data_IF_454854463966
#
_entry.id   IF_454854463966
#
_cell.length_a   1.000
_cell.length_b   1.000
_cell.length_c   1.000
_cell.angle_alpha   90.00
_cell.angle_beta   90.00
_cell.angle_gamma   90.00
#
_symmetry.space_group_name_H-M   'P 1'
#
loop_
_entity.id
_entity.type
_entity.pdbx_description
1 polymer ?
#
# COMPACT_ATOMS: atom_id res chain seq x y z
N UNK A 1 -60.74 1.12 -48.57
CA UNK A 1 -59.84 0.08 -47.75
C UNK A 1 -59.19 0.40 -46.95
N UNK A 2 -60.02 -0.25 -45.62
CA UNK A 2 -59.78 -0.45 -44.17
C UNK A 2 -58.80 -1.14 -43.62
N UNK A 3 -57.07 0.11 -43.21
CA UNK A 3 -56.06 -0.83 -43.14
C UNK A 3 -56.57 -1.55 -41.59
N UNK A 4 -56.34 -2.68 -41.81
CA UNK A 4 -56.29 -3.28 -40.08
C UNK A 4 -54.92 -3.25 -39.35
N UNK A 5 -55.50 -3.39 -38.04
CA UNK A 5 -54.14 -2.93 -37.04
C UNK A 5 -53.34 -3.47 -37.11
N UNK A 6 -51.82 -3.21 -37.32
CA UNK A 6 -50.89 -3.66 -37.38
C UNK A 6 -50.63 -3.50 -35.69
N UNK A 7 -50.61 -4.92 -35.29
CA UNK A 7 -50.15 -5.24 -33.07
C UNK A 7 -48.58 -5.41 -33.99
N UNK A 8 -47.90 -4.67 -33.09
CA UNK A 8 -46.25 -4.96 -33.07
C UNK A 8 -46.26 -5.30 -31.60
N UNK A 9 -46.49 -6.66 -31.33
CA UNK A 9 -46.23 -7.29 -29.71
C UNK A 9 -44.41 -7.39 -29.64
N UNK A 10 -44.01 -5.95 -28.75
CA UNK A 10 -42.93 -5.68 -28.38
C UNK A 10 -42.43 -7.11 -27.02
N UNK A 11 -41.82 -8.36 -27.78
CA UNK A 11 -41.50 -8.76 -26.68
C UNK A 11 -40.11 -8.03 -25.80
N UNK A 12 -40.87 -7.42 -24.84
CA UNK A 12 -39.63 -7.08 -24.34
C UNK A 12 -38.67 -8.05 -23.39
N UNK A 13 -37.21 -8.64 -23.72
CA UNK A 13 -36.52 -9.06 -23.36
C UNK A 13 -36.22 -7.98 -21.36
N UNK A 14 -35.90 -8.62 -20.67
CA UNK A 14 -35.82 -7.68 -19.42
C UNK A 14 -33.94 -6.85 -20.35
N UNK A 15 -33.28 -5.74 -19.88
CA UNK A 15 -32.71 -5.42 -19.86
C UNK A 15 -31.64 -6.54 -19.57
N UNK A 16 -30.68 -6.74 -20.78
CA UNK A 16 -29.54 -7.62 -19.36
C UNK A 16 -28.78 -6.24 -19.18
N UNK A 17 -28.58 -6.08 -17.47
CA UNK A 17 -27.80 -5.38 -17.02
C UNK A 17 -26.42 -6.25 -17.19
N UNK A 18 -25.29 -5.87 -17.46
CA UNK A 18 -24.10 -6.22 -17.49
C UNK A 18 -23.29 -5.86 -16.26
N UNK A 19 -23.18 -6.56 -15.37
CA UNK A 19 -22.49 -6.62 -14.03
C UNK A 19 -20.88 -5.76 -14.14
N UNK A 20 -20.19 -5.10 -13.25
CA UNK A 20 -18.69 -5.64 -13.18
C UNK A 20 -18.13 -6.63 -12.90
N UNK A 21 -16.84 -6.78 -13.09
CA UNK A 21 -15.73 -7.68 -12.61
C UNK A 21 -15.42 -7.23 -11.51
N UNK A 22 -15.37 -8.27 -10.45
CA UNK A 22 -14.94 -8.13 -8.95
C UNK A 22 -13.34 -8.92 -8.92
N UNK A 23 -12.04 -8.41 -8.13
CA UNK A 23 -11.03 -8.75 -8.05
C UNK A 23 -11.36 -9.12 -7.04
N UNK A 24 -10.58 -11.02 -6.49
CA UNK A 24 -10.18 -11.31 -5.77
C UNK A 24 -9.41 -11.08 -4.26
N UNK A 25 -8.81 -9.87 -4.85
CA UNK A 25 -7.86 -9.34 -3.83
C UNK A 25 -8.32 -7.74 -3.82
N UNK A 26 -8.50 -7.54 -2.62
CA UNK A 26 -8.87 -5.97 -2.69
C UNK A 26 -7.44 -4.71 -2.79
N UNK A 27 -7.97 -3.56 -3.45
CA UNK A 27 -6.92 -2.49 -3.95
C UNK A 27 -6.05 -2.17 -2.29
N UNK A 28 -4.81 -2.24 -2.43
CA UNK A 28 -4.10 -1.91 -1.06
C UNK A 28 -2.50 -2.43 -1.50
N UNK A 29 -1.80 -1.85 -0.07
CA UNK A 29 -0.27 -1.94 -0.09
C UNK A 29 0.10 -4.07 0.34
N UNK A 30 0.54 -4.16 -0.48
CA UNK A 30 0.99 -5.77 0.03
C UNK A 30 3.19 -6.03 0.09
N UNK A 31 2.77 -6.96 0.86
CA UNK A 31 4.22 -7.35 0.77
C UNK A 31 4.38 -8.57 0.41
N UNK A 32 4.96 -8.21 -0.76
CA UNK A 32 5.71 -9.55 -1.89
C UNK A 32 4.78 -9.76 -2.93
N UNK A 33 5.05 -10.54 -3.74
CA UNK A 33 3.83 -10.22 -4.52
C UNK A 33 2.24 -11.21 -4.45
N UNK A 34 1.73 -10.63 -5.40
CA UNK A 34 -0.04 -11.26 -5.06
C UNK A 34 -0.60 -12.00 -6.58
N UNK A 35 -1.34 -13.03 -6.25
CA UNK A 35 -2.34 -13.62 -7.00
C UNK A 35 -3.71 -13.31 -7.18
N UNK A 36 -4.28 -12.56 -8.06
CA UNK A 36 -4.96 -11.84 -8.61
C UNK A 36 -6.14 -12.24 -9.32
N UNK A 37 -7.27 -13.00 -9.03
CA UNK A 37 -8.27 -13.77 -9.85
C UNK A 37 -9.49 -12.53 -10.31
N UNK A 38 -9.98 -12.54 -11.36
CA UNK A 38 -11.05 -11.82 -12.02
C UNK A 38 -12.10 -12.49 -11.79
N UNK A 39 -13.28 -12.20 -11.21
CA UNK A 39 -14.64 -13.04 -11.54
C UNK A 39 -15.95 -12.51 -12.22
N UNK A 40 -17.10 -12.55 -12.04
CA UNK A 40 -18.15 -11.82 -13.21
C UNK A 40 -19.10 -12.76 -12.54
N UNK A 41 -20.17 -11.89 -11.86
CA UNK A 41 -21.54 -12.66 -11.88
C UNK A 41 -22.69 -12.42 -12.78
N UNK A 42 -22.32 -12.07 -14.18
CA UNK A 42 -23.32 -12.40 -15.33
C UNK A 42 -22.75 -13.32 -15.79
N UNK A 43 -23.78 -14.37 -16.12
CA UNK A 43 -23.42 -15.82 -16.69
C UNK A 43 -23.22 -15.64 -18.47
N UNK A 44 -21.69 -16.20 -18.93
CA UNK A 44 -21.50 -16.32 -19.99
C UNK A 44 -20.78 -14.83 -20.37
N UNK A 45 -20.51 -13.98 -19.14
CA UNK A 45 -19.97 -12.53 -20.06
C UNK A 45 -17.92 -13.17 -19.52
N UNK A 46 -17.69 -12.20 -21.01
CA UNK A 46 -16.03 -11.97 -20.94
C UNK A 46 -15.74 -10.85 -20.18
N UNK A 47 -14.51 -11.44 -19.12
CA UNK A 47 -13.44 -10.05 -18.66
C UNK A 47 -12.92 -9.45 -19.58
N UNK A 48 -12.63 -8.01 -20.04
CA UNK A 48 -11.56 -7.53 -20.93
C UNK A 48 -10.87 -6.62 -19.55
N UNK A 49 -9.89 -6.48 -19.44
CA UNK A 49 -8.90 -6.26 -19.01
C UNK A 49 -7.73 -5.10 -19.19
N UNK A 50 -7.15 -3.77 -18.76
CA UNK A 50 -5.71 -3.58 -18.86
C UNK A 50 -4.34 -3.88 -17.98
N UNK A 51 -3.61 -3.66 -18.07
CA UNK A 51 -2.09 -3.53 -17.24
C UNK A 51 -0.76 -3.66 -18.17
N UNK A 52 -0.30 -2.02 -17.62
CA UNK A 52 -0.68 -1.61 -16.18
C UNK A 52 -1.59 -0.45 -16.76
N UNK A 53 -2.64 -0.15 -16.40
CA UNK A 53 -3.31 0.85 -16.63
C UNK A 53 -3.07 2.15 -16.61
N UNK A 54 -2.12 2.44 -18.07
CA UNK A 54 -2.31 3.91 -18.88
C UNK A 54 -3.62 3.89 -19.52
N UNK A 55 -4.06 3.27 -19.91
CA UNK A 55 -5.88 2.97 -21.24
C UNK A 55 -6.60 2.02 -19.95
N UNK A 56 -7.93 2.79 -20.18
CA UNK A 56 -9.16 2.07 -20.01
C UNK A 56 -9.71 1.30 -20.87
N UNK A 57 -10.20 -0.06 -20.18
CA UNK A 57 -10.54 -1.32 -21.25
C UNK A 57 -11.18 -0.62 -22.35
N UNK A 58 -11.42 -0.77 -23.55
CA UNK A 58 -12.59 -0.27 -24.64
C UNK A 58 -12.90 -1.52 -25.18
N UNK A 59 -14.00 -2.32 -25.44
CA UNK A 59 -15.09 -2.81 -25.86
C UNK A 59 -16.26 -1.99 -27.35
N UNK A 60 -15.87 -2.15 -28.56
CA UNK A 60 -16.80 -1.87 -29.58
C UNK A 60 -17.68 -3.19 -30.17
N UNK A 61 -16.43 -4.34 -30.57
CA UNK A 61 -17.38 -5.59 -31.19
C UNK A 61 -16.16 -6.42 -30.51
N UNK A 62 -16.28 -7.68 -30.86
CA UNK A 62 -15.12 -8.72 -30.90
C UNK A 62 -13.83 -8.07 -31.90
N UNK A 63 -13.64 -7.29 -33.27
CA UNK A 63 -12.56 -7.39 -33.59
C UNK A 63 -11.98 -5.88 -33.37
N UNK A 64 -12.88 -4.77 -32.49
CA UNK A 64 -11.90 -3.87 -32.43
C UNK A 64 -12.62 -3.48 -30.59
N UNK A 65 -11.41 -3.79 -29.78
CA UNK A 65 -11.33 -3.70 -28.55
C UNK A 65 -9.37 -3.09 -27.82
N UNK A 66 -9.54 -2.48 -27.45
CA UNK A 66 -8.23 -2.44 -26.48
C UNK A 66 -8.28 -3.22 -24.81
N UNK A 67 -7.06 -3.68 -24.94
CA UNK A 67 -6.92 -4.58 -23.28
C UNK A 67 -7.45 -6.02 -23.55
N UNK A 68 -6.97 -6.87 -22.60
CA UNK A 68 -6.94 -8.16 -23.09
C UNK A 68 -8.08 -9.08 -22.43
N UNK A 69 -9.18 -9.94 -23.25
CA UNK A 69 -9.67 -10.89 -22.63
C UNK A 69 -9.09 -11.84 -21.28
N UNK A 70 -9.50 -11.81 -20.03
CA UNK A 70 -9.45 -12.78 -18.92
C UNK A 70 -9.15 -14.03 -19.67
N UNK A 71 -8.75 -15.15 -19.37
CA UNK A 71 -8.56 -16.28 -19.98
C UNK A 71 -9.24 -17.94 -18.37
N UNK A 72 -9.26 -16.91 -17.67
CA UNK A 72 -9.49 -17.65 -16.40
C UNK A 72 -8.02 -18.17 -15.17
N UNK A 73 -7.21 -17.40 -16.07
CA UNK A 73 -6.01 -18.33 -15.05
C UNK A 73 -5.61 -16.32 -14.10
N UNK A 74 -5.06 -16.85 -12.97
CA UNK A 74 -4.91 -16.05 -12.00
C UNK A 74 -3.96 -15.21 -12.34
N UNK A 75 -3.93 -13.89 -12.17
CA UNK A 75 -2.71 -13.16 -12.83
C UNK A 75 -1.33 -12.78 -11.38
N UNK A 76 -0.41 -12.52 -11.97
CA UNK A 76 0.37 -12.48 -10.72
C UNK A 76 1.48 -11.27 -10.52
N UNK A 77 1.02 -10.18 -9.44
CA UNK A 77 1.55 -9.42 -9.15
C UNK A 77 2.69 -8.37 -8.76
N UNK A 78 3.87 -8.90 -9.50
CA UNK A 78 5.20 -8.78 -8.91
C UNK A 78 5.87 -7.28 -7.93
N UNK A 79 4.91 -6.37 -8.72
CA UNK A 79 5.30 -5.00 -8.60
C UNK A 79 4.19 -3.93 -8.34
N UNK A 80 4.29 -2.81 -8.12
CA UNK A 80 3.19 -1.63 -7.92
C UNK A 80 2.53 -1.67 -9.63
N UNK A 81 1.31 -1.98 -9.54
CA UNK A 81 0.25 -2.37 -10.56
C UNK A 81 -1.05 -1.61 -10.34
N UNK A 82 -1.84 -0.83 -11.14
CA UNK A 82 -2.97 -0.97 -11.14
C UNK A 82 -3.73 -1.76 -12.86
N UNK A 83 -4.91 -2.37 -12.19
CA UNK A 83 -5.56 -3.27 -12.72
C UNK A 83 -6.79 -1.95 -13.52
N UNK A 84 -6.97 -2.03 -14.66
CA UNK A 84 -8.95 -1.86 -14.72
C UNK A 84 -9.25 -3.20 -15.68
N UNK A 85 -10.31 -3.22 -15.12
CA UNK A 85 -11.53 -4.37 -15.77
C UNK A 85 -12.76 -3.91 -16.46
N UNK A 86 -13.69 -4.20 -17.20
CA UNK A 86 -14.71 -4.06 -17.51
C UNK A 86 -15.50 -5.93 -17.72
N UNK A 87 -16.73 -6.00 -17.83
CA UNK A 87 -17.07 -7.07 -17.84
C UNK A 87 -18.25 -6.91 -19.83
N UNK A 88 -18.07 -7.93 -20.56
CA UNK A 88 -18.86 -7.70 -22.10
C UNK A 88 -19.58 -8.65 -22.06
N UNK A 89 -20.52 -8.83 -22.89
CA UNK A 89 -22.12 -9.64 -22.81
C UNK A 89 -22.53 -9.34 -23.49
N UNK A 90 -23.06 -10.02 -25.09
CA UNK A 90 -23.67 -9.71 -26.07
C UNK A 90 -23.69 -7.97 -26.66
N UNK A 91 -22.83 -7.37 -27.37
CA UNK A 91 -22.33 -6.26 -27.11
C UNK A 91 -22.48 -5.15 -26.44
N UNK A 92 -22.63 -5.66 -24.96
CA UNK A 92 -22.83 -4.63 -23.94
C UNK A 92 -21.57 -5.10 -23.34
N UNK A 93 -21.31 -3.79 -22.60
CA UNK A 93 -20.24 -3.31 -21.36
C UNK A 93 -20.78 -2.98 -20.00
N UNK A 94 -19.99 -3.62 -18.90
CA UNK A 94 -20.31 -3.19 -18.00
C UNK A 94 -19.49 -1.88 -17.41
N UNK A 95 -19.70 -1.00 -16.38
CA UNK A 95 -18.90 -0.21 -15.77
C UNK A 95 -17.79 -0.86 -15.61
N UNK A 96 -16.69 0.04 -15.85
CA UNK A 96 -15.04 0.03 -15.45
C UNK A 96 -14.88 0.07 -14.17
N UNK A 97 -14.37 -1.33 -13.58
CA UNK A 97 -13.35 -1.24 -12.17
C UNK A 97 -12.04 -1.49 -12.46
N UNK A 98 -11.48 -0.72 -11.23
CA UNK A 98 -10.29 -0.28 -10.71
C UNK A 98 -9.26 -1.06 -9.88
N UNK A 99 -8.72 -1.61 -9.77
CA UNK A 99 -7.78 -2.33 -8.42
C UNK A 99 -6.41 -1.43 -8.53
N UNK A 100 -5.49 -1.38 -7.66
CA UNK A 100 -4.46 -0.97 -7.63
C UNK A 100 -3.67 -1.43 -5.95
N UNK A 101 -2.66 -2.28 -6.56
CA UNK A 101 -1.49 -3.02 -5.80
C UNK A 101 -0.32 -2.71 -5.99
N UNK A 102 -0.28 -1.84 -4.49
CA UNK A 102 1.13 -1.22 -4.10
C UNK A 102 1.93 -2.50 -3.49
N UNK A 103 2.83 -2.93 -4.07
CA UNK A 103 3.70 -4.03 -3.90
C UNK A 103 5.45 -3.76 -2.77
N UNK A 104 5.31 -3.89 -1.73
CA UNK A 104 6.25 -3.56 -1.18
C UNK A 104 7.40 -4.90 -1.26
N UNK A 105 8.45 -4.53 -1.70
CA UNK A 105 9.38 -5.81 -1.64
C UNK A 105 10.64 -5.44 -0.50
N UNK A 106 10.57 -6.10 0.57
CA UNK A 106 11.09 -6.26 2.20
C UNK A 106 11.30 -7.74 2.18
N UNK A 107 12.71 -7.92 2.58
CA UNK A 107 13.38 -9.14 2.71
C UNK A 107 13.08 -9.19 4.26
N UNK A 108 12.28 -8.83 5.00
CA UNK A 108 11.85 -9.30 6.46
C UNK A 108 10.69 -8.78 6.71
N UNK A 109 9.78 -9.21 7.65
CA UNK A 109 8.31 -9.24 7.36
C UNK A 109 8.40 -7.99 8.63
N UNK A 110 9.44 -7.05 9.50
CA UNK A 110 9.29 -5.81 10.22
C UNK A 110 8.53 -6.90 11.64
N UNK A 111 8.20 -8.38 11.94
CA UNK A 111 8.44 -8.44 13.34
C UNK A 111 9.62 -8.73 14.25
N UNK A 112 9.14 -8.76 16.03
CA UNK A 112 10.01 -8.90 16.73
C UNK A 112 11.08 -10.13 16.32
N UNK A 113 10.81 -11.52 15.86
CA UNK A 113 11.68 -12.31 15.08
C UNK A 113 12.60 -11.94 14.05
N UNK A 114 11.84 -10.88 12.85
CA UNK A 114 12.54 -10.49 11.84
C UNK A 114 12.16 -9.57 11.66
N UNK A 115 12.94 -7.91 12.28
CA UNK A 115 12.89 -6.94 12.30
C UNK A 115 13.05 -6.63 10.93
N UNK A 116 12.42 -5.27 10.63
CA UNK A 116 12.83 -4.46 8.79
C UNK A 116 14.42 -4.16 9.38
N UNK A 117 15.15 -4.24 8.25
CA UNK A 117 16.27 -3.09 7.93
C UNK A 117 16.03 -2.09 7.69
N UNK A 118 17.09 -1.15 7.76
CA UNK A 118 16.68 0.04 7.81
C UNK A 118 15.78 0.77 6.03
N UNK A 119 16.21 0.17 5.52
CA UNK A 119 15.97 -0.24 3.36
C UNK A 119 14.70 -0.62 3.63
N UNK A 120 14.36 -1.95 4.12
CA UNK A 120 12.75 -2.27 4.64
C UNK A 120 11.83 -1.23 4.88
N UNK A 121 12.44 -0.47 5.90
CA UNK A 121 11.32 0.56 6.74
C UNK A 121 11.40 1.89 5.69
N UNK A 122 12.20 1.79 4.58
CA UNK A 122 12.25 3.01 3.77
C UNK A 122 11.31 2.33 2.70
N UNK A 123 11.74 1.43 1.65
CA UNK A 123 10.95 0.89 1.28
C UNK A 123 9.16 1.25 1.49
N UNK A 124 8.86 0.83 2.86
CA UNK A 124 7.19 0.66 2.93
C UNK A 124 6.94 2.23 3.19
N UNK A 125 7.99 3.29 3.71
CA UNK A 125 7.85 4.25 4.13
C UNK A 125 7.35 5.14 2.54
N UNK A 126 8.19 4.59 1.92
CA UNK A 126 8.08 5.53 -0.28
C UNK A 126 6.67 5.28 -0.46
N UNK A 127 6.30 3.76 -0.31
CA UNK A 127 5.45 3.32 -0.82
C UNK A 127 3.79 4.01 0.39
N UNK A 128 4.09 4.96 1.17
CA UNK A 128 2.90 5.68 1.96
C UNK A 128 2.63 7.06 0.76
N UNK A 129 1.46 7.29 0.95
CA UNK A 129 0.80 8.69 0.44
C UNK A 129 1.68 9.79 1.96
N UNK A 130 2.00 11.13 0.91
CA UNK A 130 2.71 12.06 1.97
C UNK A 130 1.34 12.00 3.06
N UNK A 131 1.96 12.52 4.40
CA UNK A 131 1.90 12.91 5.56
C UNK A 131 0.94 11.48 6.33
N UNK A 132 0.82 10.12 5.34
CA UNK A 132 0.21 8.93 5.86
C UNK A 132 1.69 8.34 6.48
N UNK A 133 0.49 7.55 8.00
CA UNK A 133 1.41 6.61 8.83
C UNK A 133 0.58 5.19 8.62
N UNK A 134 1.71 3.92 8.55
CA UNK A 134 0.90 2.48 9.00
C UNK A 134 0.11 2.54 9.60
N UNK A 135 -1.07 1.27 9.73
CA UNK A 135 -2.06 1.06 10.63
C UNK A 135 -1.35 0.10 11.81
N UNK A 136 -0.14 -0.48 11.31
CA UNK A 136 0.48 -1.36 12.09
C UNK A 136 1.66 -0.95 12.67
N UNK A 137 2.56 -1.40 14.17
CA UNK A 137 3.61 -0.90 14.18
C UNK A 137 4.55 -1.93 13.89
N UNK A 138 5.85 -1.46 13.35
CA UNK A 138 7.02 -2.76 12.78
C UNK A 138 7.86 -2.46 13.83
N UNK A 139 8.58 -3.81 13.65
CA UNK A 139 10.58 -3.24 14.40
C UNK A 139 11.49 -3.43 13.12
N UNK A 140 11.97 -2.66 13.88
CA UNK A 140 12.77 -2.01 12.97
C UNK A 140 14.46 -2.22 13.00
N UNK A 141 15.66 -2.61 12.99
CA UNK A 141 16.96 -3.29 13.15
C UNK A 141 17.78 -1.84 12.53
N UNK A 142 18.72 -1.08 13.31
CA UNK A 142 19.70 -0.31 12.48
C UNK A 142 20.77 0.35 13.86
N UNK A 143 21.50 1.12 13.53
CA UNK A 143 22.35 1.59 13.91
C UNK A 143 22.27 3.33 14.68
N UNK A 144 22.65 3.80 15.25
CA UNK A 144 21.92 4.98 15.96
C UNK A 144 22.97 6.15 14.99
N UNK A 145 22.96 6.79 14.48
CA UNK A 145 23.86 7.86 13.82
C UNK A 145 23.67 9.06 14.36
N UNK A 146 24.62 9.82 14.60
CA UNK A 146 24.65 11.14 15.36
C UNK A 146 23.69 11.16 16.44
N UNK A 147 23.89 12.61 17.09
CA UNK A 147 24.10 12.59 18.67
C UNK A 147 22.47 12.46 19.22
N UNK A 148 22.06 11.68 19.67
CA UNK A 148 20.42 11.76 20.18
C UNK A 148 19.95 12.76 20.69
N UNK A 149 18.45 13.35 20.45
CA UNK A 149 18.09 14.45 21.04
C UNK A 149 17.26 13.64 22.32
N UNK A 150 17.41 13.79 23.35
CA UNK A 150 17.11 13.67 25.15
C UNK A 150 17.08 15.07 25.73
N UNK A 151 15.49 15.25 25.31
CA UNK A 151 14.99 16.94 26.36
C UNK A 151 15.15 16.97 27.49
N UNK A 152 14.90 17.73 28.30
CA UNK A 152 14.68 18.16 29.50
C UNK A 152 13.37 19.15 29.91
N UNK A 153 13.02 18.91 30.87
CA UNK A 153 11.72 20.30 31.05
C UNK A 153 12.97 21.41 31.91
N UNK A 154 11.99 22.64 32.19
CA UNK A 154 12.87 23.56 32.79
C UNK A 154 12.96 23.50 34.32
N UNK A 155 12.45 22.44 34.91
CA UNK A 155 12.72 21.84 36.24
C UNK A 155 13.84 20.82 36.08
N UNK A 156 14.43 20.19 34.68
CA UNK A 156 15.63 19.47 35.30
C UNK A 156 15.34 18.09 34.61
N UNK A 157 13.76 17.80 35.20
CA UNK A 157 13.66 16.18 34.77
C UNK A 157 13.31 16.24 33.01
N UNK A 158 13.12 14.52 32.83
CA UNK A 158 13.40 14.15 31.75
C UNK A 158 11.85 14.46 31.00
N UNK A 159 11.67 14.50 29.67
CA UNK A 159 10.39 14.36 29.09
C UNK A 159 9.83 12.71 29.05
N UNK A 160 10.83 11.29 28.97
CA UNK A 160 11.12 10.48 28.91
C UNK A 160 11.03 9.37 27.84
N UNK A 161 11.73 10.70 26.57
CA UNK A 161 11.51 10.23 25.31
C UNK A 161 12.76 10.33 24.52
N UNK A 162 13.36 9.91 23.05
CA UNK A 162 14.37 10.35 22.83
C UNK A 162 13.93 10.68 21.27
N UNK A 163 14.69 11.70 20.43
CA UNK A 163 14.73 11.99 18.90
C UNK A 163 16.20 11.77 18.19
N UNK A 164 15.97 10.24 17.44
CA UNK A 164 17.37 10.08 16.80
C UNK A 164 17.05 9.59 15.22
N UNK A 165 18.51 9.30 15.00
CA UNK A 165 18.50 9.15 13.49
C UNK A 165 18.89 7.30 13.68
N UNK A 166 18.55 5.86 13.19
CA UNK A 166 19.43 5.27 12.58
C UNK A 166 19.49 5.00 11.41
N UNK A 167 20.50 4.51 10.84
CA UNK A 167 21.13 4.03 9.51
C UNK A 167 21.48 2.16 9.77
N UNK A 168 21.60 1.67 8.27
CA UNK A 168 21.66 0.33 8.33
C UNK A 168 23.30 -0.15 8.94
N UNK A 169 24.08 0.97 9.02
CA UNK A 169 25.34 0.56 9.58
C UNK A 169 26.19 1.99 9.90
N UNK A 170 26.69 1.47 11.56
CA UNK A 170 27.31 2.87 12.07
C UNK A 170 27.95 4.02 10.78
N UNK A 171 27.47 4.98 11.39
CA UNK A 171 27.60 6.46 10.64
C UNK A 171 26.93 6.12 9.17
N UNK A 172 26.33 5.28 8.63
CA UNK A 172 25.64 4.94 7.65
C UNK A 172 25.12 6.84 7.16
N UNK A 173 24.37 7.06 5.50
CA UNK A 173 24.18 8.12 5.85
C UNK A 173 22.75 8.43 5.12
N UNK A 174 22.01 7.17 5.10
CA UNK A 174 20.59 6.97 4.72
C UNK A 174 20.41 6.37 5.56
N UNK A 175 18.92 7.48 6.37
CA UNK A 175 18.60 7.79 7.56
C UNK A 175 17.30 7.53 7.68
N UNK A 176 16.75 6.93 8.93
CA UNK A 176 15.51 6.92 9.35
C UNK A 176 15.36 7.23 10.87
N UNK A 177 14.50 8.45 10.92
CA UNK A 177 13.92 9.20 11.97
C UNK A 177 13.31 8.39 12.95
N UNK A 178 13.90 8.00 14.18
CA UNK A 178 13.26 7.83 15.46
C UNK A 178 12.42 9.19 16.05
N UNK A 179 10.86 9.14 16.34
CA UNK A 179 10.83 10.53 16.71
C UNK A 179 9.75 10.44 17.88
N UNK A 180 10.84 10.66 19.11
CA UNK A 180 10.00 10.93 20.34
C UNK A 180 9.41 9.06 20.83
N UNK A 181 10.69 8.26 20.66
CA UNK A 181 10.43 6.72 20.97
C UNK A 181 10.40 7.23 22.74
N UNK A 182 9.91 6.76 22.98
CA UNK A 182 10.25 5.99 24.63
C UNK A 182 11.37 4.53 24.95
N UNK A 183 11.79 4.63 26.13
CA UNK A 183 13.15 3.67 26.17
C UNK A 183 12.72 2.21 26.50
N UNK A 184 13.45 1.69 26.68
CA UNK A 184 12.96 -0.47 26.52
C UNK A 184 12.14 -0.58 27.32
N UNK A 185 11.24 -1.33 26.57
CA UNK A 185 10.40 -1.66 26.82
C UNK A 185 8.72 -0.57 27.63
N UNK A 186 9.41 0.73 26.46
CA UNK A 186 8.11 1.71 26.41
C UNK A 186 8.73 2.26 27.79
N UNK A 187 9.35 2.29 28.58
CA UNK A 187 9.91 2.72 29.86
C UNK A 187 10.51 4.25 29.75
N UNK A 188 10.07 5.12 30.56
CA UNK A 188 10.73 6.40 30.72
C UNK A 188 12.47 6.72 30.39
N UNK A 189 12.53 7.69 29.54
CA UNK A 189 14.43 7.82 29.50
C UNK A 189 14.47 9.29 30.39
N UNK A 190 15.39 8.70 30.95
CA UNK A 190 15.82 9.68 32.51
C UNK A 190 16.81 9.61 32.30
N UNK A 191 18.21 9.95 31.49
CA UNK A 191 19.55 9.92 31.40
C UNK A 191 19.70 10.69 29.78
N UNK A 192 20.90 11.19 30.14
CA UNK A 192 21.41 11.63 28.51
C UNK A 192 22.25 10.84 27.73
N UNK A 193 22.78 10.01 28.41
CA UNK A 193 23.52 8.43 28.15
C UNK A 193 22.91 7.62 27.79
N UNK A 194 21.85 7.39 28.01
CA UNK A 194 20.73 6.46 27.62
C UNK A 194 20.51 5.54 26.47
N UNK A 195 21.13 6.37 24.92
CA UNK A 195 20.92 5.69 23.80
C UNK A 195 22.41 7.11 23.61
N UNK A 196 23.33 6.14 22.30
CA UNK A 196 24.15 7.20 22.32
C UNK A 196 24.66 6.69 20.48
N UNK A 197 25.24 7.75 19.70
CA UNK A 197 26.01 7.63 18.36
C UNK A 197 26.61 5.83 18.68
N UNK A 198 26.63 4.91 17.57
CA UNK A 198 26.94 4.09 17.31
C UNK A 198 26.33 2.18 17.95
N UNK A 199 25.34 2.81 18.65
CA UNK A 199 24.42 1.81 19.42
C UNK A 199 23.41 1.27 18.35
N UNK A 200 24.02 -0.05 18.23
CA UNK A 200 22.55 -1.13 17.73
C UNK A 200 21.72 -0.61 18.08
N UNK A 201 20.36 -0.64 17.85
CA UNK A 201 19.15 -0.94 18.42
C UNK A 201 18.37 -1.42 17.53
N UNK A 202 17.15 -1.59 18.15
CA UNK A 202 15.64 -2.34 17.65
C UNK A 202 14.75 -1.40 18.04
N UNK A 203 14.24 -0.74 17.01
CA UNK A 203 13.01 -0.27 17.74
C UNK A 203 11.55 -0.63 17.28
N UNK A 204 10.33 -0.05 17.94
CA UNK A 204 9.11 -0.81 17.51
C UNK A 204 8.42 0.55 17.45
N UNK A 205 7.40 1.05 16.41
CA UNK A 205 6.48 1.43 16.21
C UNK A 205 6.23 1.74 14.80
N UNK A 206 5.19 2.99 14.46
CA UNK A 206 4.54 3.14 13.49
C UNK A 206 5.07 3.95 12.26
N UNK A 207 5.60 3.37 11.12
CA UNK A 207 6.07 4.12 10.23
C UNK A 207 5.35 5.24 9.71
N UNK A 208 5.59 7.02 8.85
CA UNK A 208 5.60 7.54 8.87
C UNK A 208 6.09 8.13 7.81
N UNK A 209 5.40 8.70 6.43
CA UNK A 209 5.97 9.34 5.55
C UNK A 209 5.77 10.87 5.50
N UNK A 210 6.50 11.69 6.37
CA UNK A 210 5.96 12.91 7.58
C UNK A 210 6.92 13.85 6.27
N UNK A 211 5.67 15.10 6.06
CA UNK A 211 5.92 16.26 5.01
C UNK A 211 6.09 17.63 5.31
N UNK A 212 6.62 18.10 5.37
CA UNK A 212 7.12 19.49 5.92
C UNK A 212 7.04 20.37 5.42
N UNK A 213 6.82 21.82 4.73
CA UNK A 213 7.49 22.47 3.34
C UNK A 213 8.13 21.86 2.54
N UNK A 214 7.26 20.45 2.00
CA UNK A 214 7.50 20.02 1.04
C UNK A 214 9.16 19.06 1.17
N UNK A 215 9.38 19.10 2.09
CA UNK A 215 10.22 18.11 2.52
C UNK A 215 9.73 16.43 2.99
N UNK A 216 10.27 15.74 2.91
CA UNK A 216 10.31 14.10 3.14
C UNK A 216 11.03 13.56 4.23
N UNK A 217 10.37 13.31 4.94
CA UNK A 217 11.16 12.70 6.40
C UNK A 217 10.38 11.61 6.44
N UNK A 218 11.14 10.05 6.51
CA UNK A 218 10.75 9.38 7.03
C UNK A 218 11.19 9.01 8.35
N UNK A 219 10.10 8.32 8.98
CA UNK A 219 9.72 8.20 10.35
C UNK A 219 9.08 7.41 11.01
N UNK A 220 9.96 6.61 12.38
CA UNK A 220 9.26 5.79 13.34
C UNK A 220 8.97 6.43 14.51
N UNK A 221 6.95 6.40 14.94
CA UNK A 221 6.98 7.02 15.93
C UNK A 221 5.64 7.04 16.58
N UNK A 222 5.29 6.82 17.45
CA UNK A 222 4.23 6.24 18.83
C UNK A 222 5.04 4.75 18.72
N UNK A 223 6.36 4.83 19.55
CA UNK A 223 7.08 3.14 20.05
C UNK A 223 7.93 3.53 20.68
N UNK A 224 8.68 2.67 21.15
CA UNK A 224 9.45 2.33 21.82
C UNK A 224 11.12 1.55 21.59
N UNK A 225 12.26 1.57 21.86
CA UNK A 225 13.25 1.06 22.26
C UNK A 225 13.22 -0.10 22.55
N UNK A 226 13.03 -1.64 21.53
CA UNK A 226 12.96 -2.46 21.88
C UNK A 226 14.31 -3.46 22.12
#
# INVERSE_FOLDING_TARGET
>A
VRISQIVITYTGGTPISVLPPKFSVVSGMYFGAQTVALTCETEGAKILYTIPACEDPVYTDDNNYTGVFYDGNPLTITRTTTIKAMAVKDGKTSSIVTATYTIVNVENPGTEASPFTVADALALIDALADGATTNESYFVKGFVVGKPDIQKRDDGSFYGNASFDIAAEAGGTTKLTCYRLTGLEDANIDSEDYIKEGDEVVVKGQLQKFVKDNTVTPEVKNGYIH
#
